data_IF_705682467468
#
_entry.id   IF_705682467468
#
_cell.length_a   1.000
_cell.length_b   1.000
_cell.length_c   1.000
_cell.angle_alpha   90.00
_cell.angle_beta   90.00
_cell.angle_gamma   90.00
#
_symmetry.space_group_name_H-M   'P 1'
#
loop_
_entity.id
_entity.type
_entity.pdbx_description
1 polymer ?
#
# COMPACT_ATOMS: atom_id res chain seq x y z
N UNK A 1 -7.33 7.66 18.63
CA UNK A 1 -7.81 7.09 17.46
C UNK A 1 -8.43 5.85 17.22
N UNK A 2 -9.70 5.51 17.01
CA UNK A 2 -10.51 4.40 17.18
C UNK A 2 -10.12 3.12 17.11
N UNK A 3 -10.57 2.13 17.52
CA UNK A 3 -9.78 0.96 16.98
C UNK A 3 -10.58 0.10 16.48
N UNK A 4 -9.86 -0.19 15.04
CA UNK A 4 -10.33 -0.65 13.81
C UNK A 4 -9.73 -2.12 13.51
N UNK A 5 -11.26 -3.21 13.41
CA UNK A 5 -10.98 -4.33 13.03
C UNK A 5 -10.29 -4.65 11.99
N UNK A 6 -10.02 -5.48 11.43
CA UNK A 6 -9.66 -5.84 10.15
C UNK A 6 -11.16 -6.03 9.39
N UNK A 7 -12.44 -6.18 9.88
CA UNK A 7 -13.37 -6.56 9.19
C UNK A 7 -14.27 -4.96 8.94
N UNK A 8 -13.66 -3.78 9.94
CA UNK A 8 -14.05 -2.50 9.95
C UNK A 8 -13.51 -1.84 8.57
N UNK A 9 -12.05 -2.16 8.38
CA UNK A 9 -11.56 -1.80 7.36
C UNK A 9 -11.69 -2.15 5.84
N UNK A 10 -11.70 -3.45 5.80
CA UNK A 10 -12.73 -3.75 4.50
C UNK A 10 -14.20 -3.23 4.19
N UNK A 11 -14.62 -3.31 5.05
CA UNK A 11 -16.29 -2.29 5.12
C UNK A 11 -15.80 -0.80 4.66
N UNK A 12 -14.72 -0.08 5.41
CA UNK A 12 -14.25 1.00 5.24
C UNK A 12 -13.61 1.22 3.32
N UNK A 13 -12.98 -0.01 2.86
CA UNK A 13 -12.51 0.23 1.80
C UNK A 13 -13.28 -0.06 1.03
N UNK A 14 -14.77 -1.59 0.88
CA UNK A 14 -15.56 -1.46 0.34
C UNK A 14 -16.73 -0.81 0.14
N UNK A 15 -16.82 0.45 0.60
CA UNK A 15 -17.34 1.64 0.61
C UNK A 15 -16.84 2.54 -0.42
N UNK A 16 -15.44 2.72 -0.10
CA UNK A 16 -14.70 3.34 -0.82
C UNK A 16 -14.92 2.75 -2.58
N UNK A 17 -14.71 1.60 -2.70
CA UNK A 17 -14.59 1.04 -4.10
C UNK A 17 -15.83 1.45 -4.88
N UNK A 18 -16.65 1.01 -3.90
CA UNK A 18 -18.43 1.21 -4.32
C UNK A 18 -18.26 2.65 -4.95
N UNK A 19 -18.07 3.64 -4.35
CA UNK A 19 -18.33 5.23 -4.84
C UNK A 19 -17.33 5.01 -5.80
N UNK A 20 -15.55 4.68 -5.58
CA UNK A 20 -14.78 4.65 -7.00
C UNK A 20 -15.85 4.09 -8.43
N UNK A 21 -16.28 3.10 -8.97
CA UNK A 21 -16.75 2.16 -9.61
C UNK A 21 -18.00 2.99 -9.72
N UNK A 22 -19.54 3.41 -9.17
CA UNK A 22 -20.04 4.20 -9.66
C UNK A 22 -19.78 5.44 -10.35
N UNK A 23 -18.57 6.32 -10.25
CA UNK A 23 -17.57 7.54 -10.77
C UNK A 23 -17.09 6.72 -12.05
N UNK A 24 -16.39 5.46 -11.87
CA UNK A 24 -15.76 4.98 -13.28
C UNK A 24 -16.77 4.40 -13.85
N UNK A 25 -17.67 4.10 -13.93
CA UNK A 25 -18.40 2.66 -14.57
C UNK A 25 -17.70 1.24 -14.14
N UNK A 26 -18.94 0.32 -14.08
CA UNK A 26 -18.13 -1.44 -14.16
C UNK A 26 -17.60 -1.97 -15.57
N UNK A 27 -17.70 -0.92 -16.65
CA UNK A 27 -17.09 -1.80 -17.74
C UNK A 27 -15.98 -1.14 -18.36
N UNK A 28 -14.89 -1.54 -18.69
CA UNK A 28 -13.75 -0.98 -19.38
C UNK A 28 -12.23 -1.28 -18.54
N UNK A 29 -11.28 -1.30 -18.73
CA UNK A 29 -10.07 -0.97 -18.41
C UNK A 29 -9.63 -0.43 -17.07
N UNK A 30 -10.75 1.08 -16.87
CA UNK A 30 -10.66 1.10 -15.37
C UNK A 30 -11.28 0.11 -14.54
N UNK A 31 -12.12 -0.69 -14.79
CA UNK A 31 -12.84 -1.64 -14.05
C UNK A 31 -11.69 -2.58 -13.39
N UNK A 32 -11.08 -2.63 -13.96
CA UNK A 32 -9.82 -3.79 -13.72
C UNK A 32 -8.93 -3.88 -13.02
N UNK A 33 -8.49 -2.39 -12.21
CA UNK A 33 -7.41 -2.36 -11.03
C UNK A 33 -8.41 -0.69 -11.11
N UNK A 34 -7.92 -0.74 -9.43
CA UNK A 34 -7.95 0.72 -8.79
C UNK A 34 -7.08 1.71 -9.57
N UNK A 35 -7.57 2.70 -10.11
CA UNK A 35 -6.17 4.19 -10.89
C UNK A 35 -6.12 5.01 -9.50
N UNK A 36 -5.28 5.18 -8.94
CA UNK A 36 -5.17 6.28 -7.48
C UNK A 36 -5.39 7.64 -7.94
N UNK A 37 -5.05 8.04 -8.97
CA UNK A 37 -5.04 9.85 -9.87
C UNK A 37 -6.93 10.21 -9.81
N UNK A 38 -7.09 8.73 -10.49
CA UNK A 38 -9.27 8.69 -10.15
C UNK A 38 -9.47 8.52 -8.10
N UNK A 39 -9.15 8.26 -8.00
CA UNK A 39 -9.76 8.06 -6.81
C UNK A 39 -9.31 9.18 -5.80
N UNK A 40 -7.76 9.83 -6.26
CA UNK A 40 -7.92 11.03 -5.17
C UNK A 40 -8.15 12.20 -5.62
N UNK A 41 -8.09 12.50 -7.48
CA UNK A 41 -8.53 13.75 -7.74
C UNK A 41 -9.86 14.00 -8.15
N UNK A 42 -10.52 13.23 -8.40
CA UNK A 42 -12.24 12.93 -9.03
C UNK A 42 -12.99 11.88 -7.93
N UNK A 43 -12.75 11.31 -7.24
CA UNK A 43 -13.26 11.25 -5.95
C UNK A 43 -13.81 11.61 -4.69
N UNK A 44 -12.30 12.13 -4.40
CA UNK A 44 -11.93 12.80 -2.95
C UNK A 44 -11.73 14.13 -2.89
N UNK A 45 -11.50 14.58 -4.22
CA UNK A 45 -10.67 16.37 -4.71
C UNK A 45 -10.02 16.61 -3.83
N UNK A 46 -9.03 15.89 -3.76
CA UNK A 46 -7.53 15.97 -3.26
C UNK A 46 -6.25 16.50 -4.40
N UNK A 47 -5.79 17.11 -4.27
CA UNK A 47 -4.69 17.08 -5.05
C UNK A 47 -3.27 16.78 -5.11
N UNK A 48 -2.29 16.50 -5.95
CA UNK A 48 -1.12 15.49 -6.12
C UNK A 48 -0.68 16.40 -6.40
N UNK A 49 0.79 16.62 -5.21
CA UNK A 49 2.16 17.15 -6.13
C UNK A 49 3.50 16.32 -5.87
N UNK A 50 4.48 16.13 -6.81
CA UNK A 50 5.52 15.69 -6.65
C UNK A 50 6.65 16.66 -6.49
N UNK A 51 7.44 16.33 -5.26
CA UNK A 51 8.53 16.87 -4.70
C UNK A 51 9.85 15.99 -4.21
N UNK A 52 10.98 16.28 -4.31
CA UNK A 52 12.25 15.37 -3.31
C UNK A 52 11.58 16.15 -2.06
N UNK A 53 11.35 14.94 -1.29
CA UNK A 53 10.88 14.76 -0.21
C UNK A 53 12.24 14.51 0.97
N UNK A 54 13.01 13.64 0.68
CA UNK A 54 13.97 14.04 1.44
C UNK A 54 15.20 13.46 0.83
N UNK A 55 16.81 13.96 1.09
CA UNK A 55 17.71 13.84 0.34
C UNK A 55 17.97 12.38 0.18
N UNK A 56 18.11 11.74 1.09
CA UNK A 56 18.39 9.88 1.72
C UNK A 56 16.93 9.23 0.63
N UNK A 57 16.11 9.60 0.10
CA UNK A 57 15.06 8.90 -0.39
C UNK A 57 14.18 8.36 0.15
N UNK A 58 14.52 8.31 2.15
CA UNK A 58 13.73 7.94 3.02
C UNK A 58 11.70 8.48 3.12
N UNK A 59 11.63 9.24 2.58
CA UNK A 59 10.73 9.70 2.98
C UNK A 59 9.92 9.62 1.46
N UNK A 60 8.95 8.56 1.59
CA UNK A 60 8.01 8.94 -0.39
C UNK A 60 6.25 9.42 -0.04
N UNK A 61 5.96 9.97 0.76
CA UNK A 61 4.91 9.98 0.90
C UNK A 61 4.42 11.49 2.01
N UNK A 62 3.80 12.60 1.97
CA UNK A 62 3.52 13.23 3.02
C UNK A 62 2.12 14.23 2.78
N UNK A 63 1.53 13.92 3.84
CA UNK A 63 -0.53 14.76 4.25
C UNK A 63 -0.15 15.21 4.98
N UNK A 64 -0.99 16.09 5.33
CA UNK A 64 -1.54 16.93 6.36
C UNK A 64 -3.16 17.21 6.44
N UNK A 65 -3.42 17.53 7.54
CA UNK A 65 -4.94 17.58 7.73
C UNK A 65 -5.03 19.20 7.52
N UNK A 66 -4.14 20.00 7.98
CA UNK A 66 -4.39 21.53 8.17
C UNK A 66 -3.04 21.77 7.46
N UNK A 67 -3.38 23.17 7.37
CA UNK A 67 -2.15 24.07 6.95
C UNK A 67 -0.76 24.42 7.55
N UNK A 68 0.12 23.84 6.88
CA UNK A 68 1.86 23.35 8.05
C UNK A 68 2.67 23.58 6.55
N UNK A 69 3.59 23.81 7.25
CA UNK A 69 5.26 24.21 6.67
C UNK A 69 5.72 23.12 6.67
N UNK A 70 6.30 22.10 5.44
CA UNK A 70 6.80 21.22 5.00
C UNK A 70 8.27 21.63 4.38
N UNK A 71 9.39 20.98 4.91
CA UNK A 71 10.65 20.81 4.29
C UNK A 71 10.26 19.85 3.25
N UNK A 72 10.75 20.55 1.73
CA UNK A 72 11.26 19.90 0.61
C UNK A 72 12.43 20.51 -0.30
N UNK A 73 12.85 19.76 -0.69
CA UNK A 73 14.15 20.00 -2.00
C UNK A 73 13.95 20.39 -3.31
N UNK A 74 14.65 21.41 -3.89
CA UNK A 74 14.82 21.67 -5.06
C UNK A 74 16.28 21.52 -5.59
N UNK A 75 16.71 21.28 -6.46
CA UNK A 75 18.27 20.25 -7.02
C UNK A 75 18.99 20.52 -5.54
N UNK A 76 18.16 19.31 -4.33
CA UNK A 76 19.42 19.55 -3.75
C UNK A 76 19.63 20.49 -2.08
N UNK A 77 18.46 21.36 -2.53
CA UNK A 77 18.82 23.15 -1.86
C UNK A 77 17.36 22.60 -1.01
N UNK A 78 17.23 22.88 0.57
CA UNK A 78 15.97 22.81 1.42
C UNK A 78 15.35 23.92 0.81
N UNK A 79 13.56 23.73 0.75
CA UNK A 79 13.10 24.55 0.85
C UNK A 79 11.34 24.67 1.59
N UNK A 80 10.86 25.51 1.41
CA UNK A 80 9.21 24.74 2.07
C UNK A 80 8.35 25.29 1.10
N UNK A 81 7.33 23.74 0.95
CA UNK A 81 6.23 23.88 0.63
C UNK A 81 5.01 23.67 1.89
N UNK A 82 3.86 24.57 1.26
CA UNK A 82 3.10 24.77 2.46
C UNK A 82 1.65 24.12 2.01
N UNK A 83 1.21 22.84 2.64
CA UNK A 83 0.26 21.39 2.88
C UNK A 83 -0.90 22.42 3.27
N UNK A 84 -2.41 22.18 2.54
CA UNK A 84 -3.46 22.98 2.88
C UNK A 84 -4.54 21.99 3.51
N UNK A 85 -4.12 20.84 3.90
CA UNK A 85 -5.07 19.80 4.02
C UNK A 85 -5.28 18.91 3.26
N UNK A 86 -4.84 19.41 1.75
CA UNK A 86 -5.88 18.49 0.86
C UNK A 86 -5.17 18.15 -0.42
N UNK A 87 -3.70 18.67 -0.01
CA UNK A 87 -2.65 18.49 -1.28
C UNK A 87 -1.68 16.86 -0.27
N UNK A 88 -1.61 16.21 -1.52
CA UNK A 88 -0.81 14.73 -0.69
C UNK A 88 0.57 15.50 -2.00
N UNK A 89 1.66 14.99 -0.81
CA UNK A 89 3.01 15.44 -1.43
C UNK A 89 3.69 13.87 -1.83
N UNK A 90 4.16 13.54 -2.70
CA UNK A 90 4.97 12.62 -3.25
C UNK A 90 6.42 12.79 -3.70
N UNK A 91 7.02 11.50 -3.17
CA UNK A 91 8.36 11.53 -3.60
C UNK A 91 9.08 11.77 -5.35
N UNK A 92 8.92 12.62 -5.88
CA UNK A 92 9.09 12.61 -7.63
C UNK A 92 10.15 11.54 -8.05
N UNK A 93 11.15 10.89 -7.21
CA UNK A 93 11.89 9.98 -7.99
C UNK A 93 10.75 8.54 -7.83
N UNK A 94 9.61 8.40 -7.40
CA UNK A 94 8.44 7.34 -7.80
C UNK A 94 7.97 7.28 -9.11
N UNK A 95 8.24 8.54 -9.57
CA UNK A 95 7.50 9.00 -11.01
C UNK A 95 8.95 8.16 -11.98
N UNK A 96 10.05 8.27 -11.55
CA UNK A 96 10.87 7.86 -12.77
C UNK A 96 10.65 6.80 -14.00
N UNK A 97 10.84 6.38 -14.72
CA UNK A 97 10.23 5.54 -15.74
C UNK A 97 11.11 3.80 -15.23
N UNK A 98 12.44 4.30 -14.41
CA UNK A 98 12.62 2.49 -14.34
C UNK A 98 12.56 2.36 -13.00
N UNK A 99 11.26 3.56 -12.00
CA UNK A 99 10.55 3.15 -10.51
C UNK A 99 9.69 2.24 -11.22
N UNK A 100 9.02 1.71 -9.88
CA UNK A 100 8.53 0.33 -9.58
C UNK A 100 7.11 1.27 -9.47
N UNK A 101 6.05 1.24 -10.20
CA UNK A 101 4.73 1.90 -10.58
C UNK A 101 3.85 1.23 -9.35
N UNK A 102 4.11 0.15 -8.71
CA UNK A 102 3.56 -0.46 -7.87
C UNK A 102 3.93 0.04 -6.50
N UNK A 103 5.19 1.02 -6.15
CA UNK A 103 5.03 1.57 -5.18
C UNK A 103 4.80 2.85 -5.22
N UNK A 104 4.61 3.66 -6.07
CA UNK A 104 4.21 4.78 -6.28
C UNK A 104 2.31 4.24 -5.89
N UNK A 105 2.15 3.88 -7.00
CA UNK A 105 0.36 3.20 -6.76
C UNK A 105 0.02 3.05 -5.11
N UNK A 106 0.56 2.43 -4.18
CA UNK A 106 0.87 2.04 -2.75
C UNK A 106 1.19 3.41 -2.10
N UNK A 107 1.72 4.06 -2.16
CA UNK A 107 2.36 5.42 -1.44
C UNK A 107 1.32 6.23 -1.65
N UNK A 108 0.86 6.75 -2.97
CA UNK A 108 -0.04 7.59 -3.08
C UNK A 108 -1.57 7.18 -2.30
N UNK A 109 -2.19 5.71 -2.04
CA UNK A 109 -3.07 5.15 -1.43
C UNK A 109 -2.70 5.43 0.07
N UNK A 110 -1.72 5.20 0.49
CA UNK A 110 -1.24 5.45 2.11
C UNK A 110 -1.84 6.67 2.46
N UNK A 111 -1.07 7.45 1.79
CA UNK A 111 -1.31 9.11 2.06
C UNK A 111 -2.67 9.67 2.18
N UNK A 112 -3.71 8.93 1.14
CA UNK A 112 -5.01 9.29 0.68
C UNK A 112 -5.52 7.99 1.84
N UNK A 113 -5.38 6.88 2.60
CA UNK A 113 -5.86 6.38 3.40
C UNK A 113 -5.91 7.01 5.02
N UNK A 114 -4.61 7.61 4.91
CA UNK A 114 -4.61 8.91 6.06
C UNK A 114 -6.11 9.62 6.34
N UNK A 115 -6.40 10.12 4.89
CA UNK A 115 -7.19 11.59 4.50
C UNK A 115 -8.17 10.76 4.98
N UNK A 116 -8.73 9.33 4.24
CA UNK A 116 -10.14 8.90 4.57
C UNK A 116 -10.21 8.99 6.00
N UNK A 117 -9.42 8.05 6.50
CA UNK A 117 -9.61 7.71 8.15
C UNK A 117 -9.61 8.87 8.86
N UNK A 118 -9.37 10.17 8.83
CA UNK A 118 -9.55 11.70 8.89
C UNK A 118 -11.04 12.25 8.79
N UNK A 119 -11.38 12.09 7.65
CA UNK A 119 -12.86 12.23 7.07
C UNK A 119 -13.85 11.25 7.37
N UNK A 120 -13.71 9.94 8.44
CA UNK A 120 -14.44 9.16 8.72
C UNK A 120 -14.62 9.66 10.27
N UNK A 121 -13.53 9.61 11.19
CA UNK A 121 -13.23 10.15 12.33
C UNK A 121 -13.11 11.35 12.43
N UNK A 122 -13.44 12.42 12.62
CA UNK A 122 -12.92 13.30 12.51
C UNK A 122 -12.63 14.00 14.15
N UNK A 123 -13.44 13.62 15.29
CA UNK A 123 -13.44 13.84 16.50
C UNK A 123 -11.84 13.01 16.91
N UNK A 124 -11.58 11.81 16.58
CA UNK A 124 -10.46 11.03 16.98
C UNK A 124 -9.09 11.73 16.64
N UNK A 125 -9.04 12.45 15.64
CA UNK A 125 -8.18 13.16 15.17
C UNK A 125 -7.29 15.11 15.34
N UNK A 126 -9.22 15.23 15.72
CA UNK A 126 -9.20 16.90 16.58
C UNK A 126 -8.89 16.95 18.02
N UNK A 127 -8.74 15.73 19.06
CA UNK A 127 -8.69 15.47 20.39
C UNK A 127 -7.42 15.00 20.96
N UNK A 128 -6.48 14.45 19.86
CA UNK A 128 -5.20 13.66 20.16
C UNK A 128 -4.24 14.52 21.05
N UNK A 129 -3.89 14.45 22.37
CA UNK A 129 -1.96 15.08 22.87
C UNK A 129 -1.24 14.27 22.24
N UNK A 130 -1.29 13.57 20.84
CA UNK A 130 -0.09 13.77 20.24
C UNK A 130 -1.02 14.12 18.46
N UNK A 131 -0.93 15.04 18.41
CA UNK A 131 -1.27 15.52 17.06
C UNK A 131 -0.14 15.92 16.25
N UNK A 132 0.26 14.41 15.57
CA UNK A 132 0.78 14.65 14.01
C UNK A 132 0.20 15.73 13.40
N UNK A 133 0.81 16.63 13.17
CA UNK A 133 0.91 18.12 12.02
C UNK A 133 0.76 17.78 10.60
N UNK A 134 2.09 16.55 10.30
CA UNK A 134 2.10 15.59 9.46
C UNK A 134 2.50 14.21 9.15
N UNK A 135 1.38 13.67 8.04
CA UNK A 135 2.03 12.17 7.92
C UNK A 135 3.08 11.67 7.16
N UNK A 136 3.98 10.86 7.25
CA UNK A 136 5.32 10.66 6.16
C UNK A 136 4.97 9.11 6.13
N UNK A 137 5.12 8.62 4.89
CA UNK A 137 5.02 7.53 4.32
C UNK A 137 6.97 7.09 4.48
N UNK A 138 7.59 6.22 5.12
CA UNK A 138 8.74 5.94 4.48
C UNK A 138 8.63 4.57 4.24
N UNK A 139 10.09 4.15 3.91
CA UNK A 139 10.08 2.36 3.46
C UNK A 139 9.99 1.50 4.53
N UNK A 140 10.08 1.90 5.78
CA UNK A 140 9.97 1.01 7.39
C UNK A 140 8.12 1.45 7.73
N UNK A 141 7.83 2.00 7.63
CA UNK A 141 6.05 1.92 7.89
C UNK A 141 5.50 1.28 6.98
N UNK A 142 6.15 0.70 5.37
CA UNK A 142 6.02 0.00 4.66
C UNK A 142 5.96 -1.29 5.21
N UNK A 143 7.18 -1.59 5.64
CA UNK A 143 7.48 -3.08 6.48
C UNK A 143 7.16 -3.27 7.97
N UNK A 144 6.60 -4.09 7.62
CA UNK A 144 5.92 -4.77 8.70
C UNK A 144 7.27 -5.33 9.96
N UNK A 145 7.70 -5.17 10.61
CA UNK A 145 8.88 -5.94 11.41
C UNK A 145 9.70 -4.60 12.74
N UNK A 146 8.92 -3.53 12.95
CA UNK A 146 9.97 -3.26 14.29
C UNK A 146 9.37 -3.42 15.55
N UNK A 147 10.16 -2.97 16.32
CA UNK A 147 9.74 -3.31 17.89
C UNK A 147 8.62 -2.61 18.19
N UNK A 148 7.71 -2.07 18.03
CA UNK A 148 6.68 -0.87 18.05
C UNK A 148 6.08 -0.88 17.13
N UNK A 149 5.00 -1.66 17.12
CA UNK A 149 3.69 -1.44 16.04
C UNK A 149 3.16 0.11 16.50
N UNK A 150 3.21 0.72 15.44
CA UNK A 150 2.32 1.66 14.89
C UNK A 150 1.02 1.70 14.59
N UNK A 151 -0.18 1.53 15.13
CA UNK A 151 -1.30 0.82 14.87
C UNK A 151 -1.70 1.82 14.09
N UNK A 152 -1.86 2.83 13.95
CA UNK A 152 -2.16 3.76 12.81
C UNK A 152 -1.50 3.81 11.47
N UNK A 153 -0.29 3.36 11.53
CA UNK A 153 0.14 2.78 10.39
C UNK A 153 -0.23 1.61 9.71
N UNK A 154 -0.33 0.88 10.91
CA UNK A 154 -0.53 -1.13 10.49
C UNK A 154 -2.29 -0.33 9.83
N UNK A 155 -3.17 0.20 10.18
CA UNK A 155 -4.43 0.30 9.97
C UNK A 155 -4.45 1.18 8.47
N UNK A 156 -3.73 2.30 8.14
CA UNK A 156 -3.29 2.89 7.39
C UNK A 156 -3.00 2.30 5.94
N UNK A 157 -2.19 1.08 6.25
CA UNK A 157 -1.39 -0.33 5.73
C UNK A 157 -2.50 -0.94 5.39
N UNK A 158 -3.07 -1.24 6.00
CA UNK A 158 -3.84 -2.17 5.82
C UNK A 158 -5.53 -1.40 4.94
N UNK A 159 -6.05 -0.62 5.04
CA UNK A 159 -7.03 -0.05 4.40
C UNK A 159 -6.41 0.47 3.13
N UNK A 160 -4.93 0.89 2.71
CA UNK A 160 -4.68 1.36 1.60
C UNK A 160 -4.09 -0.40 0.44
N UNK A 161 -3.73 -1.55 1.12
CA UNK A 161 -4.02 -2.84 0.35
C UNK A 161 -5.46 -3.08 0.21
N UNK A 162 -6.43 -2.60 0.89
CA UNK A 162 -7.62 -3.15 0.74
C UNK A 162 -8.34 -2.32 -0.43
N UNK A 163 -8.05 -1.09 -0.34
CA UNK A 163 -8.36 -0.15 -1.30
C UNK A 163 -7.80 -0.85 -2.56
N UNK A 164 -6.60 -1.00 -3.00
CA UNK A 164 -5.94 -1.31 -4.41
C UNK A 164 -6.18 -2.38 -4.63
N UNK A 165 -6.24 -3.50 -3.60
CA UNK A 165 -6.31 -5.15 -4.46
C UNK A 165 -8.49 -5.41 -3.33
N UNK A 166 -8.78 -4.83 -3.56
CA UNK A 166 -10.22 -5.24 -3.11
C UNK A 166 -10.85 -7.01 -3.38
N UNK A 167 -11.05 -7.79 -2.64
CA UNK A 167 -11.03 -9.30 -2.51
C UNK A 167 -12.05 -9.28 -3.69
N UNK A 168 -13.25 -9.00 -4.66
CA UNK A 168 -13.57 -9.35 -5.79
C UNK A 168 -12.60 -9.13 -6.70
N UNK A 169 -12.26 -7.86 -6.95
CA UNK A 169 -11.18 -7.69 -8.01
C UNK A 169 -10.26 -8.30 -7.87
N UNK A 170 -9.07 -8.92 -6.88
CA UNK A 170 -8.10 -9.72 -6.64
C UNK A 170 -8.57 -11.07 -6.93
N UNK A 171 -10.12 -11.58 -6.59
CA UNK A 171 -10.59 -12.62 -6.77
C UNK A 171 -10.33 -13.35 -8.43
N UNK A 172 -11.14 -11.98 -9.16
CA UNK A 172 -11.03 -12.16 -10.46
C UNK A 172 -10.18 -12.10 -11.78
N UNK A 173 -9.22 -11.77 -10.66
CA UNK A 173 -7.88 -11.59 -11.38
C UNK A 173 -6.83 -12.86 -11.15
N UNK A 174 -7.06 -13.28 -10.37
CA UNK A 174 -6.62 -15.04 -9.95
C UNK A 174 -7.16 -15.62 -10.98
N UNK A 175 -8.40 -16.00 -10.49
CA UNK A 175 -9.11 -16.67 -11.93
C UNK A 175 -8.89 -16.44 -13.29
N UNK A 176 -8.63 -15.00 -13.33
CA UNK A 176 -7.72 -15.09 -14.94
C UNK A 176 -7.05 -15.33 -15.65
N UNK A 177 -6.02 -15.86 -14.29
CA UNK A 177 -4.89 -15.91 -14.97
C UNK A 177 -4.45 -17.80 -14.38
N UNK A 178 -5.62 -18.80 -13.97
CA UNK A 178 -5.70 -19.71 -13.76
C UNK A 178 -5.85 -20.11 -12.06
N UNK A 179 -5.70 -19.07 -11.00
CA UNK A 179 -5.46 -19.51 -9.85
C UNK A 179 -6.79 -19.52 -9.39
N UNK A 180 -7.41 -20.55 -9.48
CA UNK A 180 -8.62 -20.85 -8.76
C UNK A 180 -8.94 -21.34 -7.20
N UNK A 181 -7.81 -21.40 -6.72
CA UNK A 181 -8.13 -21.95 -4.91
C UNK A 181 -6.73 -21.12 -4.49
N UNK A 182 -6.69 -21.27 -3.09
CA UNK A 182 -5.42 -20.59 -2.23
C UNK A 182 -4.55 -21.31 -3.06
N UNK A 183 -2.83 -20.41 -2.82
CA UNK A 183 -1.82 -20.51 -3.05
C UNK A 183 -1.03 -21.41 -2.26
N UNK A 184 -0.91 -22.79 -2.14
CA UNK A 184 -0.25 -23.37 -1.15
C UNK A 184 1.38 -22.68 -0.73
N UNK A 185 1.84 -22.64 -2.01
CA UNK A 185 3.73 -21.95 -1.65
C UNK A 185 4.16 -21.07 -2.85
N UNK A 186 4.43 -19.88 -2.54
CA UNK A 186 4.73 -18.96 -3.40
C UNK A 186 6.35 -19.16 -3.76
N UNK A 187 7.22 -19.95 -4.60
CA UNK A 187 8.66 -20.01 -4.87
C UNK A 187 8.22 -19.90 -6.15
N UNK A 188 9.51 -18.94 -6.81
CA UNK A 188 9.99 -19.30 -7.98
C UNK A 188 10.79 -20.23 -8.57
N UNK A 189 11.41 -21.13 -7.82
CA UNK A 189 12.37 -21.88 -8.56
C UNK A 189 11.44 -23.65 -8.41
N UNK A 190 10.67 -23.84 -7.35
CA UNK A 190 9.80 -25.11 -6.84
C UNK A 190 8.50 -24.89 -7.35
N UNK A 191 8.00 -23.76 -7.40
CA UNK A 191 6.58 -23.59 -7.89
C UNK A 191 6.31 -22.36 -8.79
N UNK A 192 7.21 -22.90 -10.11
CA UNK A 192 6.96 -21.25 -11.35
C UNK A 192 6.33 -20.46 -11.87
N UNK A 193 4.96 -21.93 -12.11
CA UNK A 193 3.72 -21.82 -12.69
C UNK A 193 2.84 -20.77 -12.03
N UNK A 194 2.61 -21.11 -10.63
CA UNK A 194 2.01 -20.36 -9.73
C UNK A 194 2.64 -18.77 -9.31
N UNK A 195 3.65 -19.25 -9.07
CA UNK A 195 4.63 -17.74 -9.23
C UNK A 195 4.57 -16.87 -10.67
N UNK A 196 4.69 -17.44 -11.57
CA UNK A 196 4.52 -16.59 -13.11
C UNK A 196 2.54 -15.92 -12.94
N UNK A 197 1.82 -17.03 -12.54
CA UNK A 197 0.43 -16.16 -12.56
C UNK A 197 0.44 -15.54 -11.14
N UNK A 198 0.60 -15.45 -10.11
CA UNK A 198 1.18 -14.58 -9.14
C UNK A 198 1.62 -13.15 -9.63
N UNK A 199 2.53 -13.29 -10.23
CA UNK A 199 3.61 -12.30 -10.64
C UNK A 199 2.49 -11.49 -12.05
N UNK A 200 1.41 -11.98 -12.45
CA UNK A 200 0.89 -11.47 -13.67
C UNK A 200 -0.47 -10.86 -12.96
N UNK A 201 -0.68 -11.27 -11.76
CA UNK A 201 -1.88 -10.85 -10.94
C UNK A 201 -1.45 -9.20 -10.32
N UNK A 202 -0.34 -9.55 -9.81
CA UNK A 202 0.56 -8.22 -9.44
C UNK A 202 0.75 -6.89 -10.36
N UNK A 203 0.91 -6.96 -11.48
CA UNK A 203 1.28 -6.39 -12.79
C UNK A 203 -0.40 -6.02 -13.13
N UNK A 204 -1.26 -6.56 -13.69
CA UNK A 204 -2.51 -6.74 -13.74
C UNK A 204 -3.28 -5.78 -12.75
N UNK A 205 -3.13 -5.53 -11.68
CA UNK A 205 -3.81 -4.87 -10.30
C UNK A 205 -2.48 -3.48 -10.52
N UNK A 206 -1.71 -3.51 -11.04
CA UNK A 206 -0.65 -2.36 -10.62
C UNK A 206 0.24 -2.42 -9.25
N UNK A 207 0.26 -3.25 -8.65
CA UNK A 207 0.77 -3.49 -7.20
C UNK A 207 2.23 -4.22 -7.20
N UNK A 208 3.17 -4.10 -6.38
CA UNK A 208 4.14 -4.97 -6.11
C UNK A 208 4.12 -6.07 -5.56
N UNK A 209 4.84 -7.12 -6.22
CA UNK A 209 4.67 -8.83 -5.91
C UNK A 209 4.90 -8.92 -3.87
N UNK A 210 5.59 -7.92 -3.25
CA UNK A 210 5.17 -8.04 -2.40
C UNK A 210 4.38 -7.61 -1.79
N UNK A 211 3.73 -6.30 -2.06
CA UNK A 211 2.58 -5.96 -1.66
C UNK A 211 0.91 -6.83 -1.65
N UNK A 212 0.96 -7.65 -3.06
CA UNK A 212 -0.04 -8.64 -3.12
C UNK A 212 0.75 -10.04 -2.63
N UNK A 213 1.59 -10.16 -2.19
CA UNK A 213 1.68 -11.53 -1.29
C UNK A 213 0.87 -11.43 0.29
N UNK A 214 1.74 -10.04 0.68
CA UNK A 214 1.18 -9.90 2.05
C UNK A 214 -0.46 -9.70 2.27
N UNK A 215 -1.30 -8.94 0.54
CA UNK A 215 -2.35 -8.67 1.10
C UNK A 215 -2.96 -10.49 1.02
N UNK A 216 -2.10 -11.12 0.26
CA UNK A 216 -3.27 -12.65 0.03
C UNK A 216 -2.66 -13.30 1.26
N UNK A 217 -1.61 -13.58 1.96
CA UNK A 217 -1.10 -13.92 3.88
C UNK A 217 -2.44 -13.37 4.61
N UNK A 218 -2.89 -11.76 4.22
CA UNK A 218 -3.84 -11.62 5.05
C UNK A 218 -5.27 -11.81 4.85
N UNK A 219 -5.44 -12.26 3.47
CA UNK A 219 -6.70 -12.53 3.28
C UNK A 219 -7.10 -13.96 3.38
N UNK A 220 -6.04 -15.22 3.84
CA UNK A 220 -5.95 -16.44 3.74
C UNK A 220 -5.60 -17.31 2.79
N UNK A 221 -5.44 -16.67 1.50
CA UNK A 221 -5.66 -16.83 0.18
C UNK A 221 -4.30 -16.97 -0.18
N UNK A 222 -3.04 -17.16 0.86
CA UNK A 222 -1.96 -17.66 0.44
C UNK A 222 -1.03 -18.75 1.94
N UNK A 223 -0.52 -19.53 1.84
CA UNK A 223 -0.30 -20.40 2.97
C UNK A 223 1.30 -20.44 2.97
N UNK A 224 2.58 -20.47 2.15
CA UNK A 224 4.15 -20.19 2.14
C UNK A 224 4.38 -19.50 1.53
N UNK A 225 5.28 -18.43 2.08
CA UNK A 225 5.76 -17.39 0.84
C UNK A 225 7.50 -17.56 1.32
N UNK A 226 8.38 -18.13 -0.24
CA UNK A 226 9.24 -18.27 -0.25
C UNK A 226 10.09 -17.37 -0.90
N UNK A 227 9.37 -15.96 -1.75
CA UNK A 227 9.87 -15.43 -2.14
C UNK A 227 11.26 -14.99 -2.17
N UNK A 228 11.27 -14.68 -0.71
CA UNK A 228 12.62 -14.14 -0.20
C UNK A 228 13.56 -15.17 0.15
N UNK A 229 13.56 -16.62 0.36
CA UNK A 229 14.59 -17.60 -0.14
C UNK A 229 13.57 -18.18 -0.76
N UNK A 230 14.25 -18.52 -1.80
CA UNK A 230 13.39 -19.94 -3.02
C UNK A 230 14.00 -21.12 -2.61
N UNK A 231 15.06 -21.52 -1.99
CA UNK A 231 15.77 -22.83 -1.77
C UNK A 231 15.35 -23.72 0.14
N UNK A 232 14.70 -22.33 0.76
CA UNK A 232 14.62 -22.67 1.99
C UNK A 232 13.87 -24.34 2.06
N UNK A 233 13.35 -24.83 1.44
CA UNK A 233 12.57 -26.25 1.01
C UNK A 233 13.88 -27.19 0.93
N UNK A 234 15.04 -27.11 0.71
CA UNK A 234 15.74 -27.83 0.41
C UNK A 234 17.24 -27.72 1.25
N UNK A 235 17.24 -26.70 2.32
CA UNK A 235 18.39 -26.18 3.03
C UNK A 235 18.43 -27.37 3.94
N UNK A 236 19.37 -27.95 4.32
CA UNK A 236 20.03 -28.62 5.10
C UNK A 236 20.23 -28.08 6.28
N UNK A 237 19.41 -28.52 7.56
CA UNK A 237 20.18 -27.79 8.69
C UNK A 237 21.42 -28.66 9.02
N UNK A 238 22.37 -27.93 9.21
CA UNK A 238 23.35 -28.89 9.47
C UNK A 238 23.26 -29.61 11.26
N UNK A 239 23.35 -31.04 11.25
CA UNK A 239 23.06 -31.51 12.81
C UNK A 239 23.89 -30.74 13.56
N UNK A 240 23.55 -30.54 14.58
CA UNK A 240 23.99 -30.00 15.79
C UNK A 240 24.78 -30.86 16.25
N UNK A 241 26.39 -31.06 15.75
CA UNK A 241 26.96 -31.93 16.31
C UNK A 241 27.11 -31.72 18.02
N UNK A 242 26.55 -32.94 18.55
CA UNK A 242 26.70 -33.05 19.79
C UNK A 242 28.47 -32.97 20.46
N UNK A 243 28.42 -31.29 20.99
CA UNK A 243 30.42 -31.51 21.31
C UNK A 243 29.93 -32.00 22.58
N UNK A 244 30.78 -33.63 22.37
CA UNK A 244 31.21 -34.20 23.68
C UNK A 244 32.17 -33.58 24.10
#
# INVERSE_FOLDING_TARGET
MPYLSKREIEAIATRVINAYQRMVGTTGPMSQRVCPGLLIQDLLGLDITYWTLSIDGSILGMTAFDQVGVRVYENKNPTHFFLDGKTVLIESALTEPDANPGRLHFTLVHEVSHQILKMLFPKEYASGINHRHVYCCTDSSIRYGGRQVDWEEWRVNMLTAAILMPLDLLVKQMKAVGLYSKIRMLNRVFAPKEYQAFATVAENLGVSKAALSIRLKQLGLLTRNDLKDPYALVRIEPDEEELF
#
